data_IF_630166862476
#
_entry.id   IF_630166862476
#
_cell.length_a   1.000
_cell.length_b   1.000
_cell.length_c   1.000
_cell.angle_alpha   90.00
_cell.angle_beta   90.00
_cell.angle_gamma   90.00
#
_symmetry.space_group_name_H-M   'P 1'
#
loop_
_entity.id
_entity.type
_entity.pdbx_description
1 polymer ?
#
# COMPACT_ATOMS: atom_id res chain seq x y z
N UNK A 1 -37.85 21.05 9.55
CA UNK A 1 -36.79 20.40 9.04
C UNK A 1 -36.51 19.16 9.14
N UNK A 2 -36.31 18.46 8.32
CA UNK A 2 -35.92 16.90 8.57
C UNK A 2 -34.30 16.96 9.17
N UNK A 3 -33.73 16.70 10.43
CA UNK A 3 -32.71 16.19 10.71
C UNK A 3 -32.45 15.08 9.56
N UNK A 4 -31.06 15.49 8.62
CA UNK A 4 -30.92 14.54 7.90
C UNK A 4 -29.68 13.90 8.68
N UNK A 5 -30.19 13.16 9.48
CA UNK A 5 -29.03 12.39 10.46
C UNK A 5 -27.96 11.75 9.28
N UNK A 6 -26.92 11.95 10.08
CA UNK A 6 -25.89 10.75 9.65
C UNK A 6 -26.19 9.42 9.92
N UNK A 7 -26.50 8.84 8.66
CA UNK A 7 -26.89 7.36 8.61
C UNK A 7 -25.66 6.71 8.96
N UNK A 8 -25.48 5.53 10.03
CA UNK A 8 -24.52 4.66 10.16
C UNK A 8 -24.28 4.50 9.29
N UNK A 9 -22.91 4.00 9.39
CA UNK A 9 -22.09 3.03 8.61
C UNK A 9 -22.67 1.63 8.64
N UNK A 10 -22.95 1.34 7.81
CA UNK A 10 -23.66 -0.05 8.09
C UNK A 10 -22.22 -1.44 8.20
N UNK A 11 -22.89 -2.24 8.78
CA UNK A 11 -21.64 -3.22 9.09
C UNK A 11 -21.03 -4.08 7.92
N UNK A 12 -22.29 -4.32 7.17
CA UNK A 12 -21.97 -4.81 5.63
C UNK A 12 -20.92 -4.15 4.60
N UNK A 13 -20.76 -2.41 4.78
CA UNK A 13 -19.73 -1.59 3.94
C UNK A 13 -18.37 -1.63 4.99
N UNK A 14 -18.78 -1.97 6.20
CA UNK A 14 -17.39 -1.98 7.18
C UNK A 14 -16.72 -3.05 6.44
N UNK A 15 -16.93 -4.29 6.63
CA UNK A 15 -16.67 -5.38 6.19
C UNK A 15 -15.97 -5.62 4.42
N UNK A 16 -16.60 -4.94 3.76
CA UNK A 16 -16.38 -4.43 2.30
C UNK A 16 -14.98 -4.00 2.20
N UNK A 17 -15.09 -2.98 3.08
CA UNK A 17 -14.04 -1.93 3.34
C UNK A 17 -13.11 -3.05 3.77
N UNK A 18 -13.14 -3.33 5.00
CA UNK A 18 -11.91 -4.44 5.40
C UNK A 18 -11.56 -5.54 4.76
N UNK A 19 -12.32 -6.20 3.30
CA UNK A 19 -11.88 -6.93 2.33
C UNK A 19 -10.92 -6.45 1.48
N UNK A 20 -11.34 -5.24 1.09
CA UNK A 20 -10.42 -4.11 0.27
C UNK A 20 -8.83 -3.93 0.55
N UNK A 21 -8.93 -3.79 2.06
CA UNK A 21 -7.81 -3.25 3.09
C UNK A 21 -6.84 -4.98 3.20
N UNK A 22 -7.47 -6.04 3.39
CA UNK A 22 -6.72 -6.82 2.73
C UNK A 22 -6.40 -7.38 1.41
N UNK A 23 -6.77 -7.42 1.06
CA UNK A 23 -6.91 -7.60 -0.65
C UNK A 23 -5.89 -6.34 -1.01
N UNK A 24 -5.45 -5.36 -1.36
CA UNK A 24 -4.68 -4.66 -1.18
C UNK A 24 -3.25 -4.62 -0.76
N UNK A 25 -2.98 -5.15 0.72
CA UNK A 25 -2.42 -5.56 1.50
C UNK A 25 -0.90 -6.52 0.70
N UNK A 26 -2.16 -7.53 1.00
CA UNK A 26 -1.78 -9.11 -0.03
C UNK A 26 -0.89 -8.19 -1.55
N UNK A 27 -1.59 -7.39 -1.95
CA UNK A 27 -1.40 -7.52 -3.61
C UNK A 27 -0.04 -6.04 -3.48
N UNK A 28 0.42 -5.15 -2.32
CA UNK A 28 0.74 -4.31 -1.76
C UNK A 28 2.62 -5.59 -1.61
N UNK A 29 2.36 -6.48 -0.99
CA UNK A 29 3.19 -7.66 -0.50
C UNK A 29 4.08 -8.50 -1.92
N UNK A 30 3.01 -8.48 -2.54
CA UNK A 30 3.46 -9.24 -3.50
C UNK A 30 4.39 -8.49 -4.70
N UNK A 31 3.90 -6.97 -4.28
CA UNK A 31 4.62 -6.20 -5.58
C UNK A 31 6.00 -5.77 -5.26
N UNK A 32 6.40 -5.48 -3.74
CA UNK A 32 7.06 -5.63 -3.29
C UNK A 32 8.18 -6.28 -3.71
N UNK A 33 7.40 -8.11 -3.22
CA UNK A 33 9.09 -8.95 -3.58
C UNK A 33 9.15 -8.95 -5.31
N UNK A 34 7.86 -8.87 -5.95
CA UNK A 34 8.23 -8.51 -7.25
C UNK A 34 9.26 -7.71 -7.41
N UNK A 35 9.69 -6.37 -7.15
CA UNK A 35 10.55 -5.23 -7.20
C UNK A 35 12.03 -5.99 -6.73
N UNK A 36 11.66 -6.37 -5.13
CA UNK A 36 13.02 -6.70 -4.98
C UNK A 36 13.60 -7.93 -5.49
N UNK A 37 13.11 -8.77 -6.00
CA UNK A 37 13.37 -9.98 -6.95
C UNK A 37 14.12 -9.28 -8.50
N UNK A 38 13.50 -8.42 -9.12
CA UNK A 38 14.00 -8.02 -9.91
C UNK A 38 15.03 -6.90 -9.64
N UNK A 39 15.21 -6.19 -8.89
CA UNK A 39 16.30 -5.93 -8.44
C UNK A 39 17.20 -6.62 -8.07
N UNK A 40 17.46 -7.91 -7.46
CA UNK A 40 18.35 -8.73 -7.30
C UNK A 40 19.12 -9.73 -8.70
N UNK A 41 17.64 -9.85 -9.69
CA UNK A 41 18.10 -10.23 -10.83
C UNK A 41 19.22 -9.09 -11.75
N UNK A 42 18.49 -7.93 -11.88
CA UNK A 42 19.61 -7.04 -12.25
C UNK A 42 20.79 -6.53 -11.57
N UNK A 43 21.32 -6.87 -10.05
CA UNK A 43 22.38 -6.55 -9.78
C UNK A 43 22.95 -8.33 -9.77
N UNK A 44 22.51 -9.05 -9.86
CA UNK A 44 23.11 -10.48 -10.52
C UNK A 44 23.65 -9.73 -12.32
N UNK A 45 22.50 -9.96 -12.79
CA UNK A 45 22.70 -9.73 -14.53
C UNK A 45 24.19 -8.26 -14.97
N UNK A 46 23.76 -7.34 -13.96
CA UNK A 46 25.69 -6.12 -14.11
C UNK A 46 26.29 -6.98 -13.74
N UNK A 47 26.21 -7.72 -12.53
CA UNK A 47 27.86 -7.77 -12.28
C UNK A 47 28.52 -9.17 -12.30
N UNK A 48 27.47 -10.00 -13.39
CA UNK A 48 28.09 -11.23 -13.79
C UNK A 48 27.97 -10.96 -15.48
N UNK A 49 27.60 -10.23 -16.07
CA UNK A 49 27.61 -9.78 -17.53
C UNK A 49 28.71 -9.01 -18.33
N UNK A 50 29.78 -9.48 -18.89
CA UNK A 50 30.74 -8.69 -19.54
C UNK A 50 30.04 -7.26 -20.05
N UNK A 51 28.86 -7.16 -20.40
CA UNK A 51 28.68 -6.27 -21.65
C UNK A 51 28.41 -5.35 -20.75
N UNK A 52 28.29 -5.09 -19.07
CA UNK A 52 27.92 -4.08 -18.52
C UNK A 52 29.05 -3.50 -17.78
N UNK A 53 30.30 -4.54 -18.34
CA UNK A 53 32.01 -4.21 -17.78
C UNK A 53 32.57 -2.94 -18.15
N UNK A 54 32.87 -1.80 -17.09
CA UNK A 54 33.21 -0.55 -17.25
C UNK A 54 34.78 -1.09 -17.22
N UNK A 55 35.86 -0.56 -18.11
CA UNK A 55 36.94 -1.59 -18.24
C UNK A 55 37.15 -2.69 -18.10
N UNK A 56 36.68 -3.49 -19.12
CA UNK A 56 36.83 -5.21 -18.38
C UNK A 56 36.52 -5.53 -17.28
N UNK A 57 36.22 -5.00 -16.33
CA UNK A 57 35.77 -5.28 -14.79
C UNK A 57 34.76 -4.77 -14.55
N UNK A 58 33.82 -5.82 -13.71
CA UNK A 58 32.32 -5.69 -13.08
C UNK A 58 32.64 -3.85 -12.09
N UNK A 59 31.28 -3.65 -12.65
CA UNK A 59 30.91 -2.28 -11.62
C UNK A 59 31.14 -2.27 -10.85
N UNK A 60 31.32 -1.36 -9.66
CA UNK A 60 30.74 -1.27 -8.48
C UNK A 60 30.11 -1.30 -7.83
N UNK A 61 29.55 -2.10 -6.73
CA UNK A 61 28.09 -2.21 -5.94
C UNK A 61 27.69 -0.58 -5.99
N UNK A 62 28.02 0.29 -5.75
CA UNK A 62 27.53 2.10 -5.32
C UNK A 62 27.25 2.13 -7.04
N UNK A 63 27.94 1.78 -8.10
CA UNK A 63 27.43 2.42 -9.50
C UNK A 63 26.34 1.41 -9.57
N UNK A 64 25.70 0.55 -9.56
CA UNK A 64 24.74 -0.44 -9.59
C UNK A 64 23.88 -0.03 -8.57
N UNK A 65 24.06 0.29 -7.41
CA UNK A 65 22.40 0.80 -7.27
C UNK A 65 22.21 2.33 -7.78
N UNK A 66 23.16 2.85 -8.22
CA UNK A 66 22.90 4.62 -8.61
C UNK A 66 22.52 4.29 -10.28
N UNK A 67 22.53 3.53 -10.68
CA UNK A 67 21.95 3.43 -11.99
C UNK A 67 20.75 2.40 -12.28
N UNK A 68 21.31 0.78 -12.27
CA UNK A 68 20.42 0.60 -12.65
C UNK A 68 19.39 -0.62 -11.65
N UNK A 69 19.96 -0.27 -10.44
CA UNK A 69 18.64 -1.18 -9.15
C UNK A 69 17.55 -0.63 -8.68
N UNK A 70 17.58 1.21 -9.10
CA UNK A 70 16.59 1.46 -9.20
C UNK A 70 15.28 1.61 -10.13
N UNK A 71 16.01 1.61 -11.66
CA UNK A 71 15.03 2.08 -12.60
C UNK A 71 14.75 0.05 -13.27
N UNK A 72 15.63 -0.84 -12.81
CA UNK A 72 16.02 -2.35 -13.81
C UNK A 72 16.95 -2.18 -15.01
N UNK A 73 17.26 -2.76 -15.50
CA UNK A 73 17.60 -2.89 -17.17
C UNK A 73 16.82 -2.36 -18.12
N UNK A 74 15.41 -2.49 -18.18
CA UNK A 74 14.85 -1.87 -19.15
C UNK A 74 14.15 -1.01 -18.77
N UNK A 75 14.20 0.14 -17.62
CA UNK A 75 13.80 0.61 -16.67
C UNK A 75 12.00 0.29 -16.48
N UNK A 76 11.83 -1.11 -15.86
CA UNK A 76 10.79 -2.05 -15.67
C UNK A 76 10.13 -1.28 -13.97
N UNK A 77 11.72 -1.38 -13.20
CA UNK A 77 11.44 -1.03 -11.54
C UNK A 77 10.43 0.39 -11.62
N UNK A 78 10.70 1.30 -12.68
CA UNK A 78 9.84 2.99 -12.32
C UNK A 78 8.49 2.49 -12.22
N UNK A 79 7.99 1.66 -13.23
CA UNK A 79 6.69 1.18 -13.42
C UNK A 79 5.77 0.66 -11.92
N UNK A 80 6.85 -0.41 -11.43
CA UNK A 80 5.76 -0.86 -10.82
C UNK A 80 6.68 -0.51 -9.38
N UNK A 81 7.22 0.85 -9.12
CA UNK A 81 7.41 1.21 -8.07
C UNK A 81 5.91 2.29 -8.09
N UNK A 82 5.73 2.60 -9.03
CA UNK A 82 5.00 3.92 -9.34
C UNK A 82 3.52 3.15 -9.03
N UNK A 83 3.17 1.93 -9.33
CA UNK A 83 2.00 1.15 -9.11
C UNK A 83 2.04 0.85 -7.58
N UNK A 84 2.89 0.17 -7.06
CA UNK A 84 3.59 0.66 -5.65
C UNK A 84 3.17 1.52 -4.76
N UNK A 85 3.76 2.94 -5.04
CA UNK A 85 3.22 3.72 -4.73
C UNK A 85 1.67 4.13 -5.05
N UNK A 86 0.55 3.99 -5.72
CA UNK A 86 -0.63 4.34 -6.30
C UNK A 86 -1.54 3.49 -5.07
N UNK A 87 -0.76 1.80 -4.90
CA UNK A 87 -1.70 1.18 -4.21
C UNK A 87 -1.51 1.26 -2.81
N UNK A 88 -0.18 1.83 -2.54
CA UNK A 88 0.58 2.19 -0.59
C UNK A 88 -0.79 3.03 -0.38
N UNK A 89 -0.96 4.56 -1.24
CA UNK A 89 -1.85 5.41 -1.13
C UNK A 89 -3.68 4.94 -0.81
N UNK A 90 -3.65 4.00 -2.40
CA UNK A 90 -5.08 3.73 -2.08
C UNK A 90 -5.26 2.99 -0.65
N UNK A 91 -4.57 1.61 0.26
CA UNK A 91 -4.51 1.13 0.93
C UNK A 91 -4.47 2.22 2.02
N UNK A 92 -4.04 3.21 2.29
CA UNK A 92 -4.01 4.35 3.67
C UNK A 92 -4.95 4.93 3.81
N UNK A 93 -5.85 5.39 2.65
CA UNK A 93 -7.22 6.02 2.42
C UNK A 93 -8.00 4.97 2.92
N UNK A 94 -8.70 3.84 2.44
CA UNK A 94 -9.18 2.82 2.84
C UNK A 94 -9.05 2.49 4.62
N UNK A 95 -7.34 2.26 4.74
CA UNK A 95 -7.66 2.26 6.18
C UNK A 95 -8.37 3.60 7.52
N UNK A 96 -8.17 4.61 6.74
CA UNK A 96 -8.44 5.69 7.13
C UNK A 96 -10.10 5.90 6.99
N UNK A 97 -10.73 5.43 6.18
CA UNK A 97 -12.18 4.79 6.05
C UNK A 97 -12.69 4.30 6.93
N UNK A 98 -12.10 3.23 7.04
CA UNK A 98 -12.60 2.08 8.30
C UNK A 98 -12.32 2.47 9.63
N UNK A 99 -11.27 3.43 9.89
CA UNK A 99 -11.57 3.84 10.82
C UNK A 99 -12.41 5.28 11.18
N UNK A 100 -12.94 5.82 10.44
CA UNK A 100 -13.65 7.14 10.62
C UNK A 100 -15.00 6.51 10.99
N UNK A 101 -15.34 5.03 9.88
CA UNK A 101 -16.17 4.26 10.23
C UNK A 101 -16.50 3.45 11.30
N UNK A 102 -15.43 2.76 12.41
CA UNK A 102 -15.66 2.29 13.18
C UNK A 102 -15.67 3.41 14.49
N UNK A 103 -15.10 4.65 14.20
CA UNK A 103 -15.39 5.66 15.02
C UNK A 103 -16.62 6.03 15.48
N UNK A 104 -17.72 6.34 14.11
CA UNK A 104 -18.78 6.60 13.89
C UNK A 104 -19.74 5.36 14.97
N UNK A 105 -19.37 4.25 14.86
CA UNK A 105 -20.17 3.36 15.43
C UNK A 105 -20.23 3.54 16.82
N UNK A 106 -18.57 3.60 17.51
CA UNK A 106 -18.26 4.12 18.92
C UNK A 106 -19.27 5.40 19.66
N UNK A 107 -18.90 6.51 18.49
CA UNK A 107 -19.67 7.48 19.24
C UNK A 107 -21.52 7.52 19.38
N UNK A 108 -21.77 6.51 18.30
CA UNK A 108 -23.34 6.29 17.86
C UNK A 108 -23.28 5.71 19.35
N UNK A 109 -22.68 4.41 19.94
CA UNK A 109 -22.59 3.58 21.22
C UNK A 109 -23.09 4.28 22.18
N UNK A 110 -22.35 5.18 22.63
CA UNK A 110 -21.95 6.08 23.54
C UNK A 110 -23.32 6.98 23.62
N UNK A 111 -23.45 7.81 22.82
CA UNK A 111 -24.55 8.30 22.32
C UNK A 111 -25.73 7.76 22.78
N UNK A 112 -25.87 6.51 22.40
CA UNK A 112 -27.13 5.84 22.76
C UNK A 112 -27.05 5.29 24.00
N UNK A 113 -26.37 5.08 24.68
CA UNK A 113 -25.83 4.61 26.12
C UNK A 113 -26.45 6.08 26.94
N UNK A 114 -25.85 6.70 26.85
CA UNK A 114 -25.86 8.31 27.26
C UNK A 114 -27.52 8.60 27.46
N UNK A 115 -28.54 8.51 26.35
CA UNK A 115 -29.97 8.09 26.13
C UNK A 115 -30.45 7.67 27.24
N UNK A 116 -30.28 6.50 27.15
CA UNK A 116 -30.89 5.31 27.82
C UNK A 116 -30.75 5.50 29.01
N UNK A 117 -29.38 5.90 29.91
CA UNK A 117 -29.40 6.35 30.96
C UNK A 117 -29.95 7.67 32.02
N UNK A 118 -30.00 8.78 31.14
CA UNK A 118 -30.79 9.91 31.32
C UNK A 118 -32.80 9.46 31.16
N UNK A 119 -33.29 8.16 31.12
CA UNK A 119 -34.37 7.85 31.13
C UNK A 119 -34.65 6.83 32.69
N UNK A 120 -34.04 6.69 32.89
CA UNK A 120 -33.76 5.67 34.20
C UNK A 120 -33.67 6.69 35.73
#
# INVERSE_FOLDING_TARGET
MTKKGTELPDFDDLFKVAEKIKSFSISRLHLQIRIKKIEADTVREVTLNSKYFIKNKAPSMAYIEATYKYTGIDNELIELRHKLASLTNELEYKKNVFLVMRDMISIYQTVSANARASLL
#
